data_IF_432346564028
#
_entry.id   IF_432346564028
#
_cell.length_a   1.000
_cell.length_b   1.000
_cell.length_c   1.000
_cell.angle_alpha   90.00
_cell.angle_beta   90.00
_cell.angle_gamma   90.00
#
_symmetry.space_group_name_H-M   'P 1'
#
loop_
_entity.id
_entity.type
_entity.pdbx_description
1 polymer ?
#
# COMPACT_ATOMS: atom_id res chain seq x y z
N UNK A 1 -4.43 -3.80 -5.94
CA UNK A 1 -5.74 -4.23 -4.60
C UNK A 1 -5.11 -4.01 -2.79
N UNK A 2 -5.51 -3.34 -2.43
CA UNK A 2 -5.49 -3.79 -0.82
C UNK A 2 -6.57 -4.80 0.04
N UNK A 3 -5.90 -5.24 1.52
CA UNK A 3 -6.78 -5.93 2.72
C UNK A 3 -6.65 -5.51 3.42
N UNK A 4 -7.86 -5.48 4.37
CA UNK A 4 -8.46 -4.61 5.61
C UNK A 4 -8.62 -5.03 6.35
N UNK A 5 -8.47 -4.77 7.67
CA UNK A 5 -9.35 -5.83 8.56
C UNK A 5 -9.67 -4.35 9.64
N UNK A 6 -10.73 -4.60 10.85
CA UNK A 6 -11.40 -3.45 11.72
C UNK A 6 -10.13 -4.13 13.12
N UNK A 7 -9.88 -3.11 13.73
CA UNK A 7 -9.97 -3.37 15.45
C UNK A 7 -10.52 -3.17 16.14
N UNK A 8 -10.66 -3.60 17.72
CA UNK A 8 -11.58 -3.24 18.55
C UNK A 8 -13.00 -2.52 18.45
N UNK A 9 -11.81 -1.14 18.50
CA UNK A 9 -12.52 0.35 18.18
C UNK A 9 -13.24 0.25 17.06
N UNK A 10 -13.34 -0.07 16.18
CA UNK A 10 -14.03 -0.21 14.69
C UNK A 10 -12.79 1.29 13.41
N UNK A 11 -11.82 1.17 14.10
CA UNK A 11 -11.05 1.57 12.88
C UNK A 11 -10.29 0.62 11.98
N UNK A 12 -10.07 1.10 10.70
CA UNK A 12 -9.73 -0.02 9.92
C UNK A 12 -8.57 0.12 9.87
N UNK A 13 -7.78 -1.13 9.56
CA UNK A 13 -6.46 -1.48 9.31
C UNK A 13 -5.90 -1.91 8.10
N UNK A 14 -4.78 -1.53 7.47
CA UNK A 14 -4.58 -2.35 6.49
C UNK A 14 -3.46 -3.17 6.57
N UNK A 15 -3.91 -4.74 5.73
CA UNK A 15 -3.10 -5.44 6.08
C UNK A 15 -1.93 -5.54 4.71
N UNK A 16 -2.19 -5.15 3.90
CA UNK A 16 -1.17 -5.29 2.72
C UNK A 16 -1.60 -4.85 1.49
N UNK A 17 -1.14 -4.51 0.43
CA UNK A 17 -0.99 -3.84 -0.88
C UNK A 17 -0.46 -5.30 -1.81
N UNK A 18 -1.64 -5.60 -2.77
CA UNK A 18 -1.17 -6.62 -3.69
C UNK A 18 -1.53 -5.97 -5.17
N UNK A 19 -0.53 -6.94 -6.21
CA UNK A 19 -0.53 -6.33 -7.64
C UNK A 19 -0.74 -7.66 -8.29
N UNK A 20 -0.17 -7.34 -9.98
CA UNK A 20 -0.15 -8.53 -10.73
C UNK A 20 0.73 -9.82 -9.68
N UNK A 21 0.09 -10.78 -10.00
CA UNK A 21 0.56 -12.33 -9.75
C UNK A 21 0.65 -12.13 -8.03
N UNK A 22 0.08 -11.23 -7.77
CA UNK A 22 -0.10 -11.57 -6.00
C UNK A 22 -1.16 -12.28 -5.47
N UNK A 23 -1.22 -13.21 -4.95
CA UNK A 23 -2.70 -13.96 -4.27
C UNK A 23 -3.21 -13.10 -2.89
N UNK A 24 -4.56 -13.45 -3.11
CA UNK A 24 -5.01 -12.75 -2.25
C UNK A 24 -6.33 -13.97 -1.61
N UNK A 25 -6.68 -13.39 -0.69
CA UNK A 25 -8.40 -14.07 -0.13
C UNK A 25 -7.90 -15.24 1.21
N UNK A 26 -9.33 -15.51 1.94
CA UNK A 26 -9.20 -15.90 2.76
C UNK A 26 -8.06 -17.28 3.38
N UNK A 27 -7.55 -18.28 2.87
CA UNK A 27 -6.34 -18.96 2.86
C UNK A 27 -5.07 -18.34 3.56
N UNK A 28 -5.15 -17.32 3.15
CA UNK A 28 -3.89 -16.55 4.11
C UNK A 28 -4.03 -15.77 4.75
N UNK A 29 -5.12 -15.63 5.54
CA UNK A 29 -4.94 -14.49 6.87
C UNK A 29 -6.62 -15.30 7.59
N UNK A 30 -5.81 -15.69 9.07
CA UNK A 30 -7.05 -15.75 9.86
C UNK A 30 -7.86 -14.46 10.74
N UNK A 31 -7.85 -13.30 9.94
CA UNK A 31 -8.00 -11.88 10.64
C UNK A 31 -9.79 -12.38 9.66
N UNK A 32 -10.83 -11.60 10.59
CA UNK A 32 -12.09 -11.97 10.15
C UNK A 32 -12.96 -10.87 10.86
N UNK A 33 -13.56 -9.65 9.83
CA UNK A 33 -13.56 -9.56 8.69
C UNK A 33 -12.18 -9.28 8.23
N UNK A 34 -12.12 -10.15 6.68
CA UNK A 34 -10.99 -9.38 6.08
C UNK A 34 -11.16 -8.57 4.76
N UNK A 35 -11.73 -7.76 4.33
CA UNK A 35 -12.26 -6.87 3.04
C UNK A 35 -11.26 -6.36 1.91
N UNK A 36 -10.97 -6.84 0.86
CA UNK A 36 -10.61 -6.26 -0.04
C UNK A 36 -11.20 -5.17 -0.65
N UNK A 37 -9.74 -4.25 -0.99
CA UNK A 37 -9.99 -2.98 -2.08
C UNK A 37 -9.52 -2.69 -2.94
N UNK A 38 -10.19 -2.76 -4.38
CA UNK A 38 -9.13 -2.21 -5.71
C UNK A 38 -9.12 -1.24 -5.52
N UNK A 39 -7.48 -0.72 -5.76
CA UNK A 39 -7.45 0.38 -5.96
C UNK A 39 -6.82 0.72 -7.69
N UNK A 40 -7.06 -0.08 -8.23
CA UNK A 40 -6.88 0.47 -9.71
C UNK A 40 -8.60 -0.96 -10.29
N UNK A 41 -8.78 -0.79 -11.85
CA UNK A 41 -9.46 -1.67 -12.24
C UNK A 41 -8.57 -3.00 -12.17
N UNK A 42 -9.33 -4.26 -11.81
CA UNK A 42 -8.61 -5.44 -11.46
C UNK A 42 -9.19 -6.29 -11.58
N UNK A 43 -8.51 -7.95 -12.39
CA UNK A 43 -9.47 -8.67 -12.55
C UNK A 43 -8.49 -9.92 -11.75
N UNK A 44 -9.45 -10.75 -10.86
CA UNK A 44 -9.23 -12.33 -10.40
C UNK A 44 -9.39 -13.48 -11.22
N UNK A 45 -8.78 -14.06 -11.00
CA UNK A 45 -9.01 -15.20 -11.42
C UNK A 45 -8.74 -16.65 -9.81
N UNK A 46 -9.43 -17.48 -9.96
CA UNK A 46 -9.58 -18.54 -9.10
C UNK A 46 -8.08 -19.74 -8.76
N UNK A 47 -7.54 -19.78 -8.25
CA UNK A 47 -6.10 -20.82 -7.94
C UNK A 47 -6.49 -21.50 -6.84
N UNK A 48 -6.22 -23.01 -6.98
CA UNK A 48 -6.10 -24.18 -6.07
C UNK A 48 -4.85 -24.05 -5.20
N UNK A 49 -5.41 -23.74 -4.05
CA UNK A 49 -4.04 -24.02 -3.10
C UNK A 49 -3.19 -25.02 -3.13
N UNK A 50 -3.34 -26.21 -4.00
CA UNK A 50 -2.20 -27.17 -4.17
C UNK A 50 -1.40 -27.26 -5.01
N UNK A 51 -1.43 -25.73 -6.15
CA UNK A 51 -0.20 -25.49 -6.93
C UNK A 51 0.99 -25.05 -6.13
N UNK A 52 2.19 -25.31 -6.87
CA UNK A 52 3.41 -24.93 -6.61
C UNK A 52 3.42 -23.34 -6.24
N UNK A 53 2.57 -22.66 -7.55
CA UNK A 53 2.23 -21.25 -7.35
C UNK A 53 1.52 -20.62 -6.32
N UNK A 54 0.89 -21.30 -5.38
CA UNK A 54 0.61 -20.85 -3.88
C UNK A 54 1.62 -20.77 -2.74
N UNK A 55 2.43 -21.68 -2.97
CA UNK A 55 3.47 -21.68 -2.22
C UNK A 55 4.82 -19.95 -2.12
N UNK A 56 4.97 -19.87 -3.82
CA UNK A 56 5.39 -18.63 -4.14
C UNK A 56 4.90 -17.36 -3.64
N UNK A 57 3.62 -17.50 -3.74
CA UNK A 57 2.70 -16.09 -3.40
C UNK A 57 2.57 -16.05 -1.95
N UNK A 58 3.06 -17.83 -1.02
CA UNK A 58 3.21 -17.65 0.64
C UNK A 58 4.32 -16.62 1.18
N UNK A 59 5.40 -17.06 0.38
CA UNK A 59 6.81 -16.27 -0.10
C UNK A 59 6.73 -14.60 -0.14
N UNK A 60 6.40 -14.15 -0.97
CA UNK A 60 6.29 -12.87 -1.33
C UNK A 60 4.96 -11.93 -0.77
N UNK A 61 4.28 -12.87 0.16
CA UNK A 61 3.20 -11.84 0.99
C UNK A 61 4.01 -11.89 2.39
N UNK A 62 4.77 -12.76 2.51
CA UNK A 62 5.90 -12.82 3.48
C UNK A 62 6.91 -11.52 3.75
N UNK A 63 7.37 -11.79 3.15
CA UNK A 63 8.05 -10.45 2.36
C UNK A 63 7.74 -8.84 2.59
N UNK A 64 6.86 -9.00 1.69
CA UNK A 64 6.00 -7.93 1.69
C UNK A 64 4.95 -7.06 3.24
N UNK A 65 5.04 -8.33 4.24
CA UNK A 65 4.39 -7.82 5.01
C UNK A 65 5.44 -7.58 5.80
N UNK A 66 6.86 -7.87 5.76
CA UNK A 66 7.71 -7.56 7.06
C UNK A 66 8.38 -6.24 6.24
N UNK A 67 8.33 -6.05 4.95
CA UNK A 67 8.88 -4.56 4.84
C UNK A 67 7.42 -3.57 5.19
N UNK A 68 6.23 -3.81 4.81
CA UNK A 68 5.51 -2.97 5.59
C UNK A 68 5.46 -3.01 7.37
N UNK A 69 5.69 -4.48 7.95
CA UNK A 69 6.25 -4.07 9.22
C UNK A 69 7.34 -3.11 9.46
N UNK A 70 8.24 -3.08 8.69
CA UNK A 70 9.09 -1.98 8.86
C UNK A 70 9.36 -0.94 8.30
N UNK A 71 8.12 -0.45 7.60
CA UNK A 71 7.90 0.89 7.50
C UNK A 71 6.78 1.18 8.62
N UNK A 72 5.88 0.76 9.31
CA UNK A 72 4.99 1.15 10.31
C UNK A 72 5.41 1.50 11.60
N UNK A 73 6.65 1.00 11.93
CA UNK A 73 7.48 0.51 13.35
C UNK A 73 8.52 2.24 13.24
N UNK A 74 8.51 2.57 11.99
CA UNK A 74 9.18 4.24 12.42
C UNK A 74 8.34 5.07 13.53
N UNK A 75 9.76 5.67 14.11
CA UNK A 75 9.36 6.60 15.29
C UNK A 75 8.14 7.62 14.29
N UNK A 76 8.89 8.44 13.30
CA UNK A 76 8.31 9.34 13.28
C UNK A 76 6.77 9.43 11.89
N UNK A 77 6.02 9.72 11.50
CA UNK A 77 4.78 9.41 11.07
C UNK A 77 5.20 9.93 9.55
N UNK A 78 6.27 11.08 9.27
CA UNK A 78 6.53 11.74 8.38
C UNK A 78 7.33 10.88 7.42
N UNK A 79 8.37 9.75 8.24
CA UNK A 79 8.94 8.61 7.64
C UNK A 79 8.54 7.31 6.95
N UNK A 80 7.00 6.74 8.39
CA UNK A 80 6.26 6.31 7.81
C UNK A 80 5.26 6.80 6.06
N UNK A 81 5.09 7.70 6.00
CA UNK A 81 4.64 7.81 4.56
C UNK A 81 5.53 8.43 3.48
N UNK A 82 6.96 8.28 3.98
CA UNK A 82 8.06 8.55 2.86
C UNK A 82 8.29 7.30 2.31
N UNK A 83 8.36 6.42 3.35
CA UNK A 83 8.88 5.05 2.93
C UNK A 83 7.78 4.26 2.80
N UNK A 84 6.69 4.23 3.15
CA UNK A 84 5.16 4.01 1.88
C UNK A 84 5.34 4.56 0.85
N UNK A 85 5.28 5.31 0.43
CA UNK A 85 5.28 6.06 -1.09
C UNK A 85 6.87 5.53 -1.40
N UNK A 86 7.70 5.11 -1.05
CA UNK A 86 9.21 4.60 -1.79
C UNK A 86 8.69 2.94 -2.00
N UNK A 87 7.79 2.37 -1.11
CA UNK A 87 7.57 1.09 -1.15
C UNK A 87 6.44 0.79 -2.35
N UNK A 88 5.39 1.84 -2.21
CA UNK A 88 4.65 1.35 -3.33
C UNK A 88 5.06 1.82 -4.99
N UNK A 89 5.99 2.53 -4.66
CA UNK A 89 7.14 3.01 -6.40
C UNK A 89 7.12 1.96 -6.62
N UNK A 90 8.29 0.92 -6.23
CA UNK A 90 9.17 -0.02 -6.12
C UNK A 90 8.34 -1.05 -6.62
N UNK A 91 6.97 -1.02 -5.47
CA UNK A 91 5.85 -2.03 -5.81
C UNK A 91 5.59 -2.48 -7.28
N UNK A 92 4.41 -1.37 -7.44
CA UNK A 92 3.42 -0.85 -8.23
C UNK A 92 3.62 0.21 -9.25
N UNK A 93 4.55 1.09 -9.10
CA UNK A 93 5.01 2.47 -10.24
C UNK A 93 5.10 1.97 -11.57
N UNK A 94 5.17 3.36 -12.03
CA UNK A 94 5.54 2.77 -13.61
C UNK A 94 6.31 4.19 -14.01
N UNK A 95 7.71 4.06 -14.40
CA UNK A 95 8.69 4.91 -14.74
C UNK A 95 8.07 5.67 -15.64
N UNK A 96 7.98 7.08 -15.26
CA UNK A 96 7.65 7.80 -16.62
C UNK A 96 8.97 9.43 -16.65
N UNK A 97 8.79 9.96 -17.86
CA UNK A 97 9.85 11.01 -17.41
C UNK A 97 10.42 12.23 -16.04
N UNK A 98 9.03 12.00 -15.60
CA UNK A 98 9.36 13.04 -14.13
C UNK A 98 9.54 12.35 -13.27
N UNK A 99 9.38 10.93 -13.19
CA UNK A 99 9.81 10.13 -11.76
C UNK A 99 9.29 8.96 -11.41
N UNK A 100 8.13 8.57 -10.64
CA UNK A 100 7.49 7.23 -10.82
C UNK A 100 5.96 7.34 -10.42
N UNK A 101 5.08 6.84 -11.38
CA UNK A 101 4.06 7.46 -11.24
C UNK A 101 2.91 6.14 -10.73
N UNK A 102 2.82 6.46 -9.23
CA UNK A 102 1.79 5.47 -8.25
C UNK A 102 -0.20 6.26 -9.28
N UNK A 103 -0.12 4.68 -9.97
CA UNK A 103 -1.08 4.63 -10.83
C UNK A 103 -2.35 3.98 -10.13
N UNK A 104 -2.68 4.34 -8.67
CA UNK A 104 -3.78 3.91 -8.09
C UNK A 104 -4.24 4.81 -7.43
N UNK A 105 -5.85 4.50 -6.87
CA UNK A 105 -6.62 5.18 -6.38
C UNK A 105 -6.26 5.42 -4.62
N UNK A 106 -5.62 6.12 -4.53
CA UNK A 106 -4.83 5.74 -2.79
C UNK A 106 -5.53 7.30 -2.05
N UNK A 107 -6.22 6.75 -1.07
CA UNK A 107 -6.93 8.17 -0.64
C UNK A 107 -6.46 8.60 0.37
N UNK A 108 -6.84 9.52 1.15
CA UNK A 108 -5.51 10.15 2.22
C UNK A 108 -5.97 9.14 3.41
N UNK A 109 -7.37 9.23 3.52
CA UNK A 109 -7.91 8.02 4.66
C UNK A 109 -6.87 6.37 4.18
N UNK A 110 -6.83 5.92 3.49
CA UNK A 110 -6.48 4.85 3.17
C UNK A 110 -4.82 5.31 3.41
N UNK A 111 -4.12 6.02 2.95
CA UNK A 111 -2.67 6.01 3.71
C UNK A 111 -2.73 6.74 4.69
N UNK A 112 -3.49 6.56 5.70
CA UNK A 112 -3.54 6.99 7.12
C UNK A 112 -4.07 5.51 8.41
N UNK A 113 -4.96 5.21 7.51
CA UNK A 113 -5.13 3.88 7.97
C UNK A 113 -3.97 3.00 7.68
N UNK A 114 -3.05 2.83 6.68
CA UNK A 114 -1.93 2.30 6.55
C UNK A 114 -0.50 2.45 7.26
N UNK A 115 -0.46 3.75 7.63
CA UNK A 115 0.82 4.26 8.55
C UNK A 115 0.27 4.41 9.92
N UNK A 116 -0.81 4.27 10.79
CA UNK A 116 -1.14 4.01 11.86
C UNK A 116 -1.24 5.81 12.41
N UNK A 117 -2.01 6.75 11.44
CA UNK A 117 -2.09 8.31 11.62
C UNK A 117 -3.52 8.67 10.87
N UNK A 118 -3.81 10.00 11.31
CA UNK A 118 -4.89 10.28 10.78
C UNK A 118 -5.02 10.81 9.69
N UNK A 119 -5.85 11.23 9.12
CA UNK A 119 -6.35 11.91 7.51
C UNK A 119 -6.07 13.03 7.46
N UNK A 120 -6.20 13.78 8.53
CA UNK A 120 -5.52 15.55 8.43
C UNK A 120 -3.95 15.45 8.36
N UNK A 121 -3.33 14.65 9.36
CA UNK A 121 -1.64 14.30 9.66
C UNK A 121 -1.62 13.84 8.33
N UNK A 122 -1.76 12.68 7.40
CA UNK A 122 -1.38 12.96 6.13
C UNK A 122 -1.64 13.81 5.08
N UNK A 123 -2.78 14.70 5.09
CA UNK A 123 -3.09 15.72 4.29
C UNK A 123 -1.90 16.79 4.43
N UNK A 124 -1.76 16.96 5.27
CA UNK A 124 -0.67 18.43 6.01
C UNK A 124 0.87 17.54 5.07
N UNK A 125 1.21 16.18 5.74
CA UNK A 125 2.67 15.77 5.50
C UNK A 125 2.68 15.44 3.91
N UNK A 126 1.60 15.17 2.58
CA UNK A 126 1.68 15.12 1.43
C UNK A 126 1.84 16.76 0.66
N UNK A 127 1.28 17.73 1.73
CA UNK A 127 1.31 19.21 0.81
C UNK A 127 2.90 19.66 1.44
N UNK A 128 3.42 18.97 2.32
CA UNK A 128 4.80 19.61 2.53
C UNK A 128 5.92 18.94 1.46
N UNK A 129 5.51 17.21 1.45
CA UNK A 129 6.72 16.56 0.46
C UNK A 129 6.05 17.46 -0.85
N UNK A 130 4.86 17.75 -1.01
CA UNK A 130 4.55 18.36 -2.59
C UNK A 130 5.07 19.79 -2.43
N UNK A 131 5.61 20.79 -1.47
CA UNK A 131 6.03 22.21 -1.62
C UNK A 131 7.82 21.86 -1.40
N UNK A 132 8.21 20.81 -1.24
CA UNK A 132 9.73 20.25 -1.45
C UNK A 132 9.83 19.59 -2.34
N UNK A 133 9.02 19.39 -3.63
CA UNK A 133 9.21 18.76 -4.91
C UNK A 133 9.90 17.11 -5.01
N UNK A 134 9.04 16.62 -3.46
CA UNK A 134 8.95 15.35 -3.47
C UNK A 134 8.24 13.92 -4.01
N UNK A 135 6.74 15.03 -3.71
CA UNK A 135 5.92 14.44 -4.75
C UNK A 135 5.27 15.51 -5.98
N UNK A 136 4.32 15.03 -6.50
CA UNK A 136 3.64 15.81 -7.41
C UNK A 136 1.82 15.03 -7.50
N UNK A 137 1.35 15.80 -7.21
CA UNK A 137 -0.22 15.19 -7.15
C UNK A 137 -0.69 15.30 -9.00
N UNK A 138 -1.21 14.21 -9.29
CA UNK A 138 -1.67 14.28 -10.60
C UNK A 138 -3.24 13.63 -10.48
N UNK A 139 -4.60 14.18 -10.33
CA UNK A 139 -5.79 13.87 -9.49
C UNK A 139 -5.24 13.12 -8.48
N UNK A 140 -5.97 11.97 -8.48
CA UNK A 140 -5.86 10.87 -7.41
C UNK A 140 -5.09 10.26 -7.79
N UNK A 141 -3.36 10.30 -8.81
CA UNK A 141 -2.50 9.48 -8.63
C UNK A 141 -1.23 10.67 -7.92
N UNK A 142 -0.61 10.02 -7.42
CA UNK A 142 1.11 10.38 -6.81
C UNK A 142 2.32 10.15 -7.88
N UNK A 143 2.65 11.43 -8.37
CA UNK A 143 4.38 11.03 -8.84
C UNK A 143 5.34 11.48 -8.27
N UNK A 144 6.50 10.05 -7.92
CA UNK A 144 7.21 10.23 -6.45
C UNK A 144 8.56 10.49 -7.60
N UNK A 145 9.18 11.93 -7.00
CA UNK A 145 10.21 12.25 -7.70
C UNK A 145 11.38 11.39 -6.99
N UNK A 146 11.78 10.91 -8.72
CA UNK A 146 13.30 10.20 -8.15
C UNK A 146 14.41 10.73 -7.72
N UNK A 147 14.54 11.02 -6.65
CA UNK A 147 15.92 11.59 -6.04
C UNK A 147 16.57 10.17 -5.60
N UNK A 148 17.68 10.18 -6.65
CA UNK A 148 18.95 9.16 -6.39
C UNK A 148 19.85 10.01 -5.03
#
# INVERSE_FOLDING_TARGET
MRTTTWNEEGKRISLGFWGSGDVVGQPLTRLTPCEMECLTPTELSPISTETSYFAQALLVRGWKNEELLSIIHQTFVSDRLILLLQWLSRQFGKEIERGILLDMHLTHEAIAETIGTTRVTVTRLLKTLEREGRIHKLRRQFVVSDRR
#
